data_IF_242961142050
#
_entry.id   IF_242961142050
#
_cell.length_a   1.000
_cell.length_b   1.000
_cell.length_c   1.000
_cell.angle_alpha   90.00
_cell.angle_beta   90.00
_cell.angle_gamma   90.00
#
_symmetry.space_group_name_H-M   'P 1'
#
loop_
_entity.id
_entity.type
_entity.pdbx_description
1 polymer ?
#
# COMPACT_ATOMS: atom_id res chain seq x y z
N UNK A 1 -58.55 4.30 -49.47
CA UNK A 1 -58.75 4.92 -47.83
C UNK A 1 -57.20 4.90 -47.78
N UNK A 2 -56.32 6.38 -47.16
CA UNK A 2 -54.87 6.51 -46.64
C UNK A 2 -54.78 5.41 -45.32
N UNK A 3 -53.45 5.86 -44.99
CA UNK A 3 -53.00 5.80 -43.52
C UNK A 3 -52.87 4.44 -42.69
N UNK A 4 -51.88 4.46 -42.16
CA UNK A 4 -51.29 4.35 -40.35
C UNK A 4 -49.48 4.50 -40.94
N UNK A 5 -48.87 5.01 -40.31
CA UNK A 5 -47.77 5.20 -39.85
C UNK A 5 -46.96 4.27 -38.94
N UNK A 6 -45.88 3.43 -39.13
CA UNK A 6 -46.12 2.43 -38.23
C UNK A 6 -44.20 3.24 -37.56
N UNK A 7 -44.51 4.10 -36.54
CA UNK A 7 -43.13 4.71 -35.76
C UNK A 7 -43.16 3.57 -34.38
N UNK A 8 -41.60 3.12 -34.07
CA UNK A 8 -41.13 1.88 -33.49
C UNK A 8 -39.96 2.20 -33.06
N UNK A 9 -40.07 2.34 -31.49
CA UNK A 9 -38.47 2.74 -31.20
C UNK A 9 -37.54 1.71 -31.05
N UNK A 10 -36.07 2.40 -31.47
CA UNK A 10 -34.92 1.96 -31.25
C UNK A 10 -34.20 1.83 -29.43
N UNK A 11 -34.35 1.11 -28.89
CA UNK A 11 -34.03 0.46 -27.66
C UNK A 11 -32.18 0.54 -27.99
N UNK A 12 -31.54 1.46 -27.82
CA UNK A 12 -30.38 1.37 -27.11
C UNK A 12 -29.80 1.19 -25.80
N UNK A 13 -29.47 -0.33 -25.61
CA UNK A 13 -28.91 -0.76 -24.85
C UNK A 13 -27.27 -0.51 -24.40
N UNK A 14 -27.24 0.37 -23.53
CA UNK A 14 -26.13 1.11 -22.49
C UNK A 14 -25.90 -0.31 -21.80
N UNK A 15 -25.27 -1.21 -21.72
CA UNK A 15 -24.85 -1.62 -20.41
C UNK A 15 -23.37 -1.30 -20.17
N UNK A 16 -22.96 -0.48 -18.93
CA UNK A 16 -21.58 0.15 -18.43
C UNK A 16 -20.78 -1.66 -18.36
N UNK A 17 -19.70 -1.45 -19.06
CA UNK A 17 -18.44 -1.91 -18.76
C UNK A 17 -17.91 -2.20 -17.37
N UNK A 18 -18.68 -3.31 -16.35
CA UNK A 18 -18.24 -3.42 -15.22
C UNK A 18 -16.38 -3.22 -15.16
N UNK A 19 -15.55 -2.33 -15.66
CA UNK A 19 -14.39 -2.45 -15.04
C UNK A 19 -14.16 -3.14 -13.33
N UNK A 20 -13.66 -4.67 -14.01
CA UNK A 20 -13.34 -5.33 -12.57
C UNK A 20 -12.10 -4.12 -12.25
N UNK A 21 -12.09 -3.80 -11.15
CA UNK A 21 -10.88 -3.14 -10.50
C UNK A 21 -10.15 -4.90 -9.76
N UNK A 22 -9.06 -5.03 -10.45
CA UNK A 22 -8.43 -5.73 -10.49
C UNK A 22 -7.77 -5.71 -9.28
N UNK A 23 -7.84 -6.36 -8.07
CA UNK A 23 -7.19 -5.67 -6.95
C UNK A 23 -6.12 -7.09 -7.10
N UNK A 24 -5.17 -5.98 -7.45
CA UNK A 24 -4.18 -6.17 -7.61
C UNK A 24 -3.57 -6.61 -6.64
N UNK A 25 -3.04 -7.70 -5.71
CA UNK A 25 -2.21 -7.92 -4.03
C UNK A 25 -1.01 -6.68 -4.05
N UNK A 26 -1.57 -5.71 -3.62
CA UNK A 26 -0.62 -4.84 -3.31
C UNK A 26 0.28 -5.65 -2.59
N UNK A 27 1.52 -6.13 -2.65
CA UNK A 27 1.99 -6.73 -2.00
C UNK A 27 3.40 -5.75 -1.14
N UNK A 28 2.96 -5.61 0.18
CA UNK A 28 3.93 -4.70 1.23
C UNK A 28 4.97 -5.53 1.56
N UNK A 29 6.20 -4.29 1.49
CA UNK A 29 7.10 -5.21 1.98
C UNK A 29 7.65 -3.82 3.04
N UNK A 30 7.82 -4.54 4.30
CA UNK A 30 7.85 -4.51 5.70
C UNK A 30 9.41 -3.98 5.96
N UNK A 31 9.32 -3.15 6.61
CA UNK A 31 10.84 -2.87 7.47
C UNK A 31 10.91 -3.15 9.10
N UNK A 32 11.95 -3.38 9.84
CA UNK A 32 11.60 -2.81 11.20
C UNK A 32 12.92 -1.56 11.23
N UNK A 33 12.39 -0.53 11.51
CA UNK A 33 13.04 0.65 12.08
C UNK A 33 13.83 0.29 13.15
N UNK A 34 15.22 0.23 13.39
CA UNK A 34 15.99 -0.10 15.38
C UNK A 34 16.48 1.46 15.33
N UNK A 35 16.15 2.19 16.43
CA UNK A 35 16.72 3.33 17.06
C UNK A 35 17.40 2.86 18.11
N UNK A 36 18.13 3.70 19.08
CA UNK A 36 18.38 3.75 20.62
C UNK A 36 17.22 3.66 21.31
N UNK A 37 15.79 4.45 20.97
CA UNK A 37 14.58 4.59 21.69
C UNK A 37 13.59 3.72 21.83
N UNK A 38 13.36 2.59 20.21
CA UNK A 38 12.67 2.20 19.88
C UNK A 38 12.67 1.43 18.62
N UNK A 39 11.99 0.60 18.70
CA UNK A 39 11.31 0.03 17.27
C UNK A 39 10.55 -0.12 16.72
N UNK A 40 10.17 0.39 15.50
CA UNK A 40 8.90 0.74 14.59
C UNK A 40 9.04 -0.54 13.64
N UNK A 41 7.85 -0.97 12.95
CA UNK A 41 7.51 -1.38 11.62
C UNK A 41 7.30 -0.90 10.66
N UNK A 42 7.42 -0.32 9.40
CA UNK A 42 7.23 0.32 8.56
C UNK A 42 6.86 -1.09 7.27
N UNK A 43 5.44 0.10 6.56
CA UNK A 43 5.27 -0.65 4.81
C UNK A 43 5.68 0.10 4.10
N UNK A 44 6.61 -0.54 3.03
CA UNK A 44 6.76 -0.11 1.47
C UNK A 44 5.87 -0.76 0.09
N UNK A 45 5.26 -0.12 -0.75
CA UNK A 45 4.66 -0.92 -1.78
C UNK A 45 6.52 -1.30 -2.65
N UNK A 46 6.12 -2.11 -3.48
CA UNK A 46 7.26 -2.54 -4.30
C UNK A 46 7.61 -0.61 -4.92
N UNK A 47 6.58 0.07 -5.91
CA UNK A 47 6.58 0.93 -6.36
C UNK A 47 7.23 2.00 -5.71
N UNK A 48 7.01 2.56 -4.51
CA UNK A 48 7.63 3.07 -3.46
C UNK A 48 9.38 2.51 -3.20
N UNK A 49 9.39 1.41 -2.76
CA UNK A 49 10.80 0.93 -3.18
C UNK A 49 11.64 0.99 -4.42
N UNK A 50 11.03 1.26 -5.12
CA UNK A 50 11.82 1.29 -6.52
C UNK A 50 12.04 2.49 -6.85
N UNK A 51 11.30 3.75 -6.11
CA UNK A 51 11.45 5.08 -6.29
C UNK A 51 12.84 5.53 -5.39
N UNK A 52 12.71 4.79 -4.11
CA UNK A 52 13.77 5.02 -3.41
C UNK A 52 15.10 4.27 -4.18
N UNK A 53 15.14 3.90 -4.88
CA UNK A 53 16.14 3.34 -5.60
C UNK A 53 16.65 1.56 -5.45
N UNK A 54 15.72 0.87 -5.18
CA UNK A 54 15.81 -0.23 -5.01
C UNK A 54 14.80 -0.88 -4.34
N UNK A 55 15.25 -2.26 -3.93
CA UNK A 55 14.20 -3.13 -3.47
C UNK A 55 14.07 -4.05 -2.23
N UNK A 56 15.11 -3.60 -0.78
CA UNK A 56 15.65 -4.00 -0.16
C UNK A 56 15.63 -2.78 1.09
N UNK A 57 16.08 -3.68 2.08
CA UNK A 57 16.74 -2.82 3.42
C UNK A 57 17.35 -1.90 3.11
N UNK A 58 18.60 -2.06 2.42
CA UNK A 58 19.93 -0.93 2.08
C UNK A 58 19.43 -0.13 1.08
N UNK A 59 18.51 -0.26 0.08
CA UNK A 59 17.99 1.06 -0.72
C UNK A 59 17.04 1.71 0.78
N UNK A 60 16.27 1.86 1.44
CA UNK A 60 15.49 2.02 2.58
C UNK A 60 16.92 2.97 3.21
N UNK A 61 17.61 2.41 3.64
CA UNK A 61 18.56 3.09 4.75
C UNK A 61 19.23 4.19 4.11
N UNK A 62 19.92 3.97 2.48
CA UNK A 62 20.46 4.75 1.71
C UNK A 62 19.64 5.84 1.40
N UNK A 63 18.43 5.70 0.97
CA UNK A 63 17.71 6.94 0.58
C UNK A 63 17.09 7.68 1.78
N UNK A 64 17.42 7.10 3.23
CA UNK A 64 17.38 8.01 3.97
C UNK A 64 18.11 8.74 4.86
N UNK A 65 19.43 8.12 4.89
CA UNK A 65 20.70 8.85 4.63
C UNK A 65 20.88 10.24 3.69
N UNK A 66 20.35 9.59 2.67
CA UNK A 66 20.83 10.92 1.35
C UNK A 66 19.51 11.98 1.52
N UNK A 67 18.63 11.94 1.78
CA UNK A 67 16.99 12.96 1.60
C UNK A 67 17.19 13.53 3.35
N UNK A 68 18.05 12.75 4.29
CA UNK A 68 17.61 13.23 5.65
C UNK A 68 16.10 13.05 6.51
N UNK A 69 15.03 13.18 5.57
CA UNK A 69 13.62 12.21 5.78
C UNK A 69 13.18 11.19 4.88
N UNK A 70 12.24 10.51 5.71
CA UNK A 70 11.44 9.66 4.71
C UNK A 70 9.80 10.10 5.10
N UNK A 71 8.83 9.86 4.72
CA UNK A 71 7.32 9.96 5.19
C UNK A 71 6.68 8.64 4.34
N UNK A 72 6.62 7.51 5.81
CA UNK A 72 6.53 6.25 5.52
C UNK A 72 5.03 5.50 6.00
N UNK A 73 4.88 4.78 5.79
CA UNK A 73 3.32 4.52 6.82
C UNK A 73 3.89 3.20 7.76
N UNK A 74 3.55 3.65 9.07
CA UNK A 74 3.71 2.64 10.04
C UNK A 74 2.75 1.38 10.36
N UNK A 75 3.17 0.13 10.47
CA UNK A 75 2.42 -1.08 10.42
C UNK A 75 2.51 -1.73 12.20
N UNK A 76 1.25 -1.76 12.65
CA UNK A 76 1.36 -2.82 13.75
C UNK A 76 -0.11 -3.93 13.58
N UNK A 77 0.34 -5.01 14.32
CA UNK A 77 -0.67 -5.75 14.42
C UNK A 77 -1.97 -5.27 15.09
N UNK A 78 -3.11 -5.88 14.26
CA UNK A 78 -4.94 -4.97 14.81
C UNK A 78 -5.49 -6.63 14.21
N UNK A 79 -6.43 -6.48 14.76
CA UNK A 79 -7.69 -7.75 15.02
C UNK A 79 -8.63 -7.10 13.45
N UNK A 80 -8.63 -7.38 12.26
CA UNK A 80 -9.21 -7.45 11.28
C UNK A 80 -10.95 -7.77 11.47
N UNK A 81 -11.75 -7.82 10.55
CA UNK A 81 -12.94 -7.47 10.80
C UNK A 81 -13.33 -9.22 11.10
N UNK A 82 -13.27 -10.08 11.06
CA UNK A 82 -13.80 -11.30 11.94
C UNK A 82 -13.17 -11.80 12.56
N UNK A 83 -12.29 -10.69 13.43
CA UNK A 83 -11.36 -11.44 14.71
C UNK A 83 -9.73 -11.94 14.62
N UNK A 84 -9.21 -11.92 13.07
CA UNK A 84 -8.07 -12.72 12.90
C UNK A 84 -7.26 -11.33 13.03
N UNK A 85 -5.52 -11.68 13.48
CA UNK A 85 -4.89 -10.76 13.43
C UNK A 85 -3.69 -10.50 12.10
N UNK A 86 -3.69 -9.35 11.59
CA UNK A 86 -3.28 -8.81 10.31
C UNK A 86 -2.15 -7.64 10.79
N UNK A 87 -1.38 -8.00 10.26
CA UNK A 87 -0.45 -6.72 10.31
C UNK A 87 -1.01 -5.76 9.63
N UNK A 88 -1.17 -4.20 9.97
CA UNK A 88 -2.16 -3.54 9.07
C UNK A 88 -1.60 -2.12 9.60
N UNK A 89 -1.49 -1.01 8.61
CA UNK A 89 -1.27 0.17 8.10
C UNK A 89 -1.77 0.83 9.43
N UNK A 90 -1.37 1.71 10.29
CA UNK A 90 -1.80 2.58 11.47
C UNK A 90 -1.87 3.94 11.38
N UNK A 91 -0.33 4.64 10.98
CA UNK A 91 -0.37 6.10 10.47
C UNK A 91 1.03 6.27 9.58
N UNK A 92 0.79 6.85 9.03
CA UNK A 92 2.07 8.07 8.33
C UNK A 92 2.46 8.47 8.88
N UNK A 93 4.33 8.28 8.61
CA UNK A 93 4.59 9.03 10.00
C UNK A 93 6.03 9.16 9.02
N UNK A 94 6.48 10.95 9.85
CA UNK A 94 7.67 10.80 9.06
C UNK A 94 9.17 10.58 9.89
N UNK A 95 9.99 9.34 9.44
CA UNK A 95 11.08 8.92 9.68
C UNK A 95 12.41 10.14 9.22
N UNK A 96 13.16 10.13 10.09
CA UNK A 96 14.53 10.81 10.57
C UNK A 96 15.44 10.50 10.38
N UNK A 97 16.66 10.76 9.27
CA UNK A 97 17.66 9.73 9.43
C UNK A 97 18.34 10.42 11.16
N UNK A 98 19.38 9.51 11.36
CA UNK A 98 19.89 9.43 13.26
C UNK A 98 21.27 8.60 12.46
N UNK A 99 22.40 8.65 13.24
CA UNK A 99 23.43 8.17 13.12
C UNK A 99 23.67 6.32 13.34
N UNK A 100 22.93 6.58 14.86
CA UNK A 100 22.55 4.92 15.15
C UNK A 100 21.09 4.49 14.90
N UNK A 101 20.48 4.90 13.57
CA UNK A 101 19.26 3.92 12.68
C UNK A 101 20.04 3.03 11.93
N UNK A 102 19.04 1.61 12.34
CA UNK A 102 19.04 -0.06 11.32
C UNK A 102 17.85 0.41 10.88
N UNK A 103 17.87 -0.76 9.87
CA UNK A 103 17.06 -0.76 8.69
C UNK A 103 17.23 -2.17 8.60
N UNK A 104 16.09 -2.85 9.51
CA UNK A 104 16.01 -4.56 8.74
C UNK A 104 14.61 -5.20 7.84
N UNK A 105 15.37 -6.02 7.28
CA UNK A 105 14.07 -6.81 6.89
C UNK A 105 12.92 -7.15 7.91
N UNK A 106 12.10 -7.20 7.73
CA UNK A 106 10.60 -7.53 8.97
C UNK A 106 9.68 -8.54 8.11
N UNK A 107 10.07 -9.66 8.81
CA UNK A 107 8.92 -10.59 8.27
C UNK A 107 7.81 -11.09 9.25
N UNK A 108 6.77 -11.48 9.34
CA UNK A 108 5.44 -11.84 10.21
C UNK A 108 4.45 -12.77 9.59
N UNK A 109 4.40 -13.71 10.20
CA UNK A 109 3.64 -14.78 10.17
C UNK A 109 2.05 -14.27 9.80
N UNK A 110 1.31 -12.88 10.31
CA UNK A 110 -0.09 -12.13 10.22
C UNK A 110 -0.24 -11.81 8.88
N UNK A 111 -1.17 -12.13 7.75
CA UNK A 111 -1.81 -11.46 6.94
C UNK A 111 -1.51 -9.69 6.69
N UNK A 112 -0.69 -9.32 6.08
CA UNK A 112 -0.31 -7.99 5.51
C UNK A 112 -1.33 -7.76 4.81
N UNK A 113 -1.73 -5.99 5.37
CA UNK A 113 -2.91 -5.37 4.00
C UNK A 113 -2.11 -4.25 4.02
N UNK A 114 -2.39 -3.98 2.50
CA UNK A 114 -2.03 -2.87 1.84
C UNK A 114 -2.24 -1.67 2.36
N UNK A 115 -1.59 -0.31 2.54
CA UNK A 115 -1.87 1.15 2.94
C UNK A 115 -2.70 1.22 1.77
N UNK A 116 -3.22 2.74 1.76
CA UNK A 116 -3.96 3.51 1.00
C UNK A 116 -3.39 3.80 0.04
#
# INVERSE_FOLDING_TARGET
>A
MLSRCIKGAAVALLTFSTQGAWAQETKMNLFKIVTIKDEIVVGLSAEELQALGGNDASAVAHALAQKGDLSVWQYNVHRGPNGELQQAPTAKIGLLASASLRVEPYTTPYKIVPHP
#
